data_IF_451832422495
#
_entry.id   IF_451832422495
#
_cell.length_a   1.000
_cell.length_b   1.000
_cell.length_c   1.000
_cell.angle_alpha   90.00
_cell.angle_beta   90.00
_cell.angle_gamma   90.00
#
_symmetry.space_group_name_H-M   'P 1'
#
loop_
_entity.id
_entity.type
_entity.pdbx_description
1 polymer ?
#
# COMPACT_ATOMS: atom_id res chain seq x y z
N UNK A 1 -51.48 54.32 13.69
CA UNK A 1 -50.02 53.77 13.54
C UNK A 1 -50.38 52.27 13.12
N UNK A 2 -50.40 51.72 12.37
CA UNK A 2 -50.25 50.01 11.96
C UNK A 2 -48.90 49.94 11.46
N UNK A 3 -48.88 49.08 12.79
CA UNK A 3 -47.45 48.60 12.77
C UNK A 3 -47.29 47.29 11.81
N UNK A 4 -46.89 46.81 10.72
CA UNK A 4 -47.07 46.07 9.98
C UNK A 4 -46.18 44.78 10.62
N UNK A 5 -46.98 43.42 10.92
CA UNK A 5 -46.19 42.11 11.43
C UNK A 5 -45.54 41.41 10.85
N UNK A 6 -45.39 41.47 9.19
CA UNK A 6 -44.15 41.38 8.48
C UNK A 6 -42.68 41.61 8.83
N UNK A 7 -42.89 42.24 9.62
CA UNK A 7 -41.05 43.35 9.69
C UNK A 7 -40.60 42.54 10.36
N UNK A 8 -41.35 41.47 11.71
CA UNK A 8 -40.33 40.74 12.57
C UNK A 8 -40.42 39.52 11.97
N UNK A 9 -40.72 38.75 11.00
CA UNK A 9 -40.57 37.56 10.47
C UNK A 9 -38.92 37.56 9.68
N UNK A 10 -38.94 38.67 8.77
CA UNK A 10 -38.11 39.12 7.81
C UNK A 10 -36.21 39.40 8.49
N UNK A 11 -36.94 39.89 9.89
CA UNK A 11 -35.46 40.34 10.72
C UNK A 11 -35.21 39.06 11.24
N UNK A 12 -35.81 38.16 11.93
CA UNK A 12 -35.65 36.47 12.55
C UNK A 12 -34.91 35.96 11.31
N UNK A 13 -35.27 35.72 10.43
CA UNK A 13 -35.17 34.84 9.01
C UNK A 13 -33.48 35.73 8.50
N UNK A 14 -33.24 37.03 8.68
CA UNK A 14 -31.60 37.45 8.36
C UNK A 14 -31.17 37.24 9.46
N UNK A 15 -31.21 37.30 10.44
CA UNK A 15 -30.44 37.03 11.91
C UNK A 15 -29.75 35.35 11.91
N UNK A 16 -30.63 34.51 10.81
CA UNK A 16 -30.64 32.98 11.47
C UNK A 16 -29.56 32.94 10.52
N UNK A 17 -30.25 34.19 9.08
CA UNK A 17 -29.14 33.38 7.99
C UNK A 17 -27.76 33.77 7.77
N UNK A 18 -27.39 34.92 8.88
CA UNK A 18 -26.12 35.68 9.22
C UNK A 18 -25.42 34.47 10.07
N UNK A 19 -25.89 33.59 10.85
CA UNK A 19 -25.30 32.97 12.18
C UNK A 19 -24.65 32.07 11.33
N UNK A 20 -25.97 31.42 10.29
CA UNK A 20 -25.11 30.25 9.47
C UNK A 20 -24.32 30.38 8.54
N UNK A 21 -23.81 31.42 7.90
CA UNK A 21 -22.82 31.90 7.03
C UNK A 21 -21.63 32.13 8.06
N UNK A 22 -21.83 33.15 9.28
CA UNK A 22 -20.55 33.02 9.96
C UNK A 22 -20.03 31.87 10.54
N UNK A 23 -20.61 30.97 10.91
CA UNK A 23 -20.55 29.33 11.10
C UNK A 23 -19.77 28.81 10.03
N UNK A 24 -20.16 28.67 8.95
CA UNK A 24 -19.70 28.04 7.65
C UNK A 24 -18.31 28.49 7.87
N UNK A 25 -18.03 29.98 7.68
CA UNK A 25 -16.73 31.12 7.60
C UNK A 25 -16.05 30.01 7.76
N UNK A 26 -16.31 30.23 9.46
CA UNK A 26 -15.69 29.78 10.36
C UNK A 26 -14.75 28.35 10.21
N UNK A 27 -15.86 27.72 9.88
CA UNK A 27 -15.74 26.03 9.63
C UNK A 27 -14.39 26.10 8.45
N UNK A 28 -14.45 26.61 7.59
CA UNK A 28 -13.47 26.70 6.57
C UNK A 28 -12.22 27.65 6.73
N UNK A 29 -12.20 28.27 7.45
CA UNK A 29 -11.16 29.25 7.72
C UNK A 29 -10.32 28.00 8.78
N UNK A 30 -10.88 27.52 10.29
CA UNK A 30 -10.40 26.49 10.42
C UNK A 30 -9.86 25.37 9.66
N UNK A 31 -10.62 25.02 8.86
CA UNK A 31 -9.65 23.86 7.95
C UNK A 31 -8.54 24.19 6.76
N UNK A 32 -8.51 25.23 6.72
CA UNK A 32 -7.16 26.15 6.07
C UNK A 32 -6.00 26.17 6.54
N UNK A 33 -6.31 26.27 8.68
CA UNK A 33 -5.01 26.66 9.00
C UNK A 33 -3.94 25.06 9.16
N UNK A 34 -4.40 24.49 9.04
CA UNK A 34 -3.48 22.85 8.83
C UNK A 34 -2.75 23.10 7.70
N UNK A 35 -1.57 24.29 7.83
CA UNK A 35 -0.38 24.20 6.93
C UNK A 35 0.85 23.91 7.77
N UNK A 36 0.45 22.78 8.15
CA UNK A 36 1.72 21.96 9.21
C UNK A 36 3.02 21.71 8.26
N UNK A 37 3.48 22.62 8.63
CA UNK A 37 5.26 22.63 7.84
C UNK A 37 5.35 20.83 8.87
N UNK A 38 5.05 20.10 7.28
CA UNK A 38 5.79 18.68 7.15
C UNK A 38 6.98 18.87 6.90
N UNK A 39 8.21 18.89 7.63
CA UNK A 39 9.25 18.63 7.54
C UNK A 39 9.68 18.22 6.35
N UNK A 40 9.99 18.14 5.34
CA UNK A 40 10.48 17.49 4.26
C UNK A 40 11.50 16.94 4.92
N UNK A 41 11.21 15.30 5.08
CA UNK A 41 11.81 14.38 4.95
C UNK A 41 12.55 14.34 3.96
N UNK A 42 13.53 14.74 3.51
CA UNK A 42 14.93 14.55 3.06
C UNK A 42 15.30 13.55 3.06
N UNK A 43 14.22 12.44 1.53
CA UNK A 43 14.74 11.47 1.42
C UNK A 43 16.30 11.83 1.10
N UNK A 44 16.98 10.69 1.99
CA UNK A 44 19.18 10.67 1.82
C UNK A 44 18.86 9.84 0.63
N UNK A 45 18.97 10.23 -0.26
CA UNK A 45 19.64 9.55 -1.37
C UNK A 45 20.89 9.13 -0.72
N UNK A 46 20.77 7.61 -0.36
CA UNK A 46 21.87 6.94 -0.08
C UNK A 46 22.90 7.22 -0.95
N UNK A 47 23.79 7.81 -0.85
CA UNK A 47 24.81 7.84 -2.01
C UNK A 47 25.27 6.60 -2.51
N UNK A 48 25.17 6.05 -3.62
CA UNK A 48 25.38 4.74 -3.69
C UNK A 48 27.02 5.02 -4.14
N UNK A 49 27.75 4.42 -2.31
CA UNK A 49 29.08 4.19 -2.85
C UNK A 49 29.40 2.55 -3.95
N UNK A 50 30.33 2.73 -4.84
CA UNK A 50 30.47 1.96 -5.57
C UNK A 50 30.43 0.75 -5.19
N UNK A 51 30.39 -0.07 -6.15
CA UNK A 51 30.34 -1.63 -5.94
C UNK A 51 31.31 -2.38 -4.68
N UNK A 52 31.01 -2.44 -3.60
CA UNK A 52 31.58 -2.87 -2.33
C UNK A 52 30.44 -4.25 -2.23
N UNK A 53 30.98 -5.48 -2.58
CA UNK A 53 30.71 -6.83 -2.25
C UNK A 53 29.10 -6.80 -1.06
N UNK A 54 28.03 -6.63 -1.31
CA UNK A 54 27.03 -6.88 -0.45
C UNK A 54 27.26 -7.98 0.44
N UNK A 55 28.04 -8.06 1.27
CA UNK A 55 28.14 -8.99 2.67
C UNK A 55 27.25 -9.23 2.70
N UNK A 56 26.23 -10.17 2.51
CA UNK A 56 24.70 -10.23 3.57
C UNK A 56 25.29 -10.54 4.93
N UNK A 57 24.79 -9.81 5.66
CA UNK A 57 24.68 -9.90 7.32
C UNK A 57 23.79 -11.31 7.52
N UNK A 58 24.35 -12.42 8.01
CA UNK A 58 23.23 -13.71 7.98
C UNK A 58 22.13 -13.24 8.93
N UNK A 59 20.74 -12.84 7.28
CA UNK A 59 19.36 -12.60 7.71
C UNK A 59 18.95 -13.26 8.95
N UNK A 60 18.32 -12.60 9.93
CA UNK A 60 17.16 -12.96 10.74
C UNK A 60 16.72 -14.08 10.62
N UNK A 61 17.34 -15.04 11.02
CA UNK A 61 16.48 -16.64 10.54
C UNK A 61 15.29 -16.38 11.46
N UNK A 62 14.28 -16.68 10.59
CA UNK A 62 12.87 -16.13 11.58
C UNK A 62 12.70 -18.16 11.68
N UNK A 63 12.72 -18.96 12.89
CA UNK A 63 13.12 -20.13 12.76
C UNK A 63 11.33 -20.92 12.60
N UNK A 64 10.40 -20.25 12.49
CA UNK A 64 9.34 -20.70 12.39
C UNK A 64 9.01 -20.82 11.02
N UNK A 65 9.52 -20.17 9.92
CA UNK A 65 9.14 -19.99 8.54
C UNK A 65 9.88 -21.44 7.99
N UNK A 66 10.59 -22.27 8.62
CA UNK A 66 10.69 -23.29 8.17
C UNK A 66 9.80 -24.46 7.93
N UNK A 67 8.69 -24.26 8.55
CA UNK A 67 7.98 -25.05 8.40
C UNK A 67 6.90 -24.63 7.23
N UNK A 68 6.98 -23.54 6.69
CA UNK A 68 6.02 -23.34 5.09
C UNK A 68 6.57 -23.82 3.72
N UNK A 69 5.89 -23.50 3.11
CA UNK A 69 6.16 -24.66 1.75
C UNK A 69 7.28 -23.82 0.90
N UNK A 70 8.18 -24.44 0.72
CA UNK A 70 9.42 -24.44 -0.40
C UNK A 70 9.14 -23.40 -1.68
N UNK A 71 9.98 -22.36 -1.49
CA UNK A 71 9.78 -21.64 -2.59
C UNK A 71 9.31 -22.09 -4.66
N UNK A 72 9.74 -23.55 -4.77
CA UNK A 72 9.08 -24.19 -5.42
C UNK A 72 7.63 -24.96 -5.93
N UNK A 73 6.91 -24.64 -4.63
CA UNK A 73 5.50 -24.96 -4.91
C UNK A 73 4.69 -23.76 -4.97
N UNK A 74 5.43 -22.46 -5.32
CA UNK A 74 4.76 -20.86 -5.63
C UNK A 74 4.91 -20.95 -6.93
N UNK A 75 3.81 -20.16 -7.48
CA UNK A 75 3.77 -19.90 -8.59
C UNK A 75 4.89 -18.89 -9.33
N UNK A 76 5.98 -19.83 -10.99
CA UNK A 76 7.04 -18.95 -10.89
C UNK A 76 6.41 -18.31 -12.26
N UNK A 77 7.98 -17.33 -12.51
CA UNK A 77 7.77 -16.61 -13.82
C UNK A 77 9.20 -16.18 -14.12
N UNK A 78 9.29 -16.14 -15.53
CA UNK A 78 10.00 -15.38 -16.19
C UNK A 78 10.45 -14.01 -16.53
N UNK A 79 11.08 -12.86 -16.19
CA UNK A 79 10.95 -11.58 -16.30
C UNK A 79 11.21 -11.41 -17.45
N UNK A 80 10.58 -10.66 -18.73
CA UNK A 80 11.12 -10.57 -19.84
C UNK A 80 11.32 -8.73 -20.04
N UNK A 81 11.03 -7.93 -19.25
CA UNK A 81 11.47 -6.35 -19.41
C UNK A 81 10.64 -5.84 -19.90
N UNK A 82 9.07 -5.85 -19.53
CA UNK A 82 7.83 -5.63 -19.55
C UNK A 82 7.83 -4.44 -18.78
N UNK A 83 7.20 -3.53 -19.00
CA UNK A 83 6.94 -2.37 -18.05
C UNK A 83 6.21 -2.80 -16.75
N UNK A 84 5.06 -3.91 -16.84
CA UNK A 84 5.16 -4.62 -15.80
C UNK A 84 4.28 -5.64 -16.25
N UNK A 85 3.79 -6.60 -14.83
CA UNK A 85 3.29 -8.12 -14.98
C UNK A 85 2.31 -8.41 -14.81
N UNK A 86 1.30 -8.81 -15.23
CA UNK A 86 -0.05 -9.06 -14.50
C UNK A 86 0.23 -10.57 -13.57
N UNK A 87 -0.50 -10.54 -12.64
CA UNK A 87 -0.68 -11.44 -11.48
C UNK A 87 -2.24 -11.65 -11.24
N UNK A 88 -2.81 -12.81 -11.34
CA UNK A 88 -4.11 -13.05 -11.15
C UNK A 88 -4.66 -14.32 -10.37
N UNK A 89 -5.46 -14.54 -9.59
CA UNK A 89 -6.20 -15.05 -9.07
C UNK A 89 -7.23 -15.03 -7.91
N UNK A 90 -7.47 -15.92 -7.14
CA UNK A 90 -8.77 -15.86 -6.44
C UNK A 90 -8.31 -15.63 -4.95
N UNK A 91 -9.34 -14.50 -4.00
CA UNK A 91 -8.92 -14.20 -2.84
C UNK A 91 -10.08 -13.89 -2.11
N UNK A 92 -10.15 -14.72 -0.58
CA UNK A 92 -11.22 -14.03 0.54
C UNK A 92 -11.23 -13.26 1.40
N UNK A 93 -9.96 -12.79 1.57
CA UNK A 93 -10.05 -11.76 2.63
C UNK A 93 -10.36 -10.50 1.49
N UNK A 94 -10.63 -9.41 2.50
CA UNK A 94 -10.27 -8.04 1.73
C UNK A 94 -9.76 -7.49 1.34
N UNK A 95 -8.73 -7.81 1.57
CA UNK A 95 -6.72 -7.11 1.32
C UNK A 95 -6.04 -8.61 1.54
N UNK A 96 -5.21 -9.04 0.24
CA UNK A 96 -3.87 -9.57 0.52
C UNK A 96 -2.81 -8.84 0.51
N UNK A 97 -1.33 -9.49 0.73
CA UNK A 97 -0.25 -9.05 0.40
C UNK A 97 0.69 -9.66 -1.14
N UNK A 98 0.97 -9.03 -1.89
CA UNK A 98 1.63 -9.90 -2.93
C UNK A 98 3.05 -9.38 -2.40
N UNK A 99 3.82 -10.53 -2.58
CA UNK A 99 5.28 -10.74 -2.35
C UNK A 99 6.31 -11.29 -3.25
N UNK A 100 7.03 -10.70 -4.07
CA UNK A 100 7.66 -11.64 -5.19
C UNK A 100 9.37 -11.66 -4.55
N UNK A 101 9.65 -12.57 -5.02
CA UNK A 101 11.28 -12.96 -5.02
C UNK A 101 11.96 -13.64 -5.63
N UNK A 102 13.32 -13.36 -6.12
CA UNK A 102 14.02 -14.58 -7.15
C UNK A 102 14.20 -15.37 -6.53
N UNK A 103 14.28 -16.51 -7.34
CA UNK A 103 14.33 -17.88 -7.25
C UNK A 103 15.46 -18.58 -6.81
N UNK A 104 16.50 -17.79 -6.49
CA UNK A 104 17.52 -18.17 -5.65
C UNK A 104 17.54 -17.93 -4.50
N UNK A 105 16.92 -17.45 -3.97
CA UNK A 105 16.38 -16.51 -2.53
C UNK A 105 15.38 -17.09 -1.78
N UNK A 106 15.44 -17.76 -0.61
CA UNK A 106 14.42 -18.51 0.12
C UNK A 106 14.06 -17.57 1.27
N UNK A 107 12.14 -16.75 1.09
CA UNK A 107 11.95 -16.05 1.65
C UNK A 107 11.84 -17.00 3.32
N UNK A 108 12.15 -18.26 3.63
CA UNK A 108 12.24 -18.67 5.03
C UNK A 108 13.37 -18.10 5.66
N UNK A 109 14.51 -18.02 4.55
CA UNK A 109 15.61 -17.75 5.66
C UNK A 109 16.15 -16.33 5.42
N UNK A 110 15.28 -15.63 4.29
CA UNK A 110 15.78 -14.11 4.28
C UNK A 110 14.04 -13.37 3.66
N UNK A 111 12.62 -13.34 4.66
CA UNK A 111 11.51 -12.54 4.66
C UNK A 111 11.86 -11.20 4.12
N UNK A 112 12.77 -10.50 3.90
CA UNK A 112 13.24 -9.30 3.92
C UNK A 112 13.59 -9.06 2.41
N UNK A 113 14.10 -9.72 1.62
CA UNK A 113 14.71 -10.00 0.72
C UNK A 113 13.28 -9.93 -0.75
N UNK A 114 12.41 -9.80 -0.31
CA UNK A 114 11.43 -9.44 -1.09
C UNK A 114 11.24 -8.24 -2.05
N UNK A 115 11.41 -8.40 -3.58
CA UNK A 115 11.53 -7.39 -4.75
C UNK A 115 10.50 -6.59 -4.46
N UNK A 116 8.94 -7.23 -4.32
CA UNK A 116 7.65 -6.37 -4.21
C UNK A 116 7.07 -6.99 -2.88
N UNK A 117 6.49 -5.80 -2.01
CA UNK A 117 5.79 -6.26 -0.80
C UNK A 117 4.28 -5.35 -1.08
N UNK A 118 3.65 -5.20 -1.23
CA UNK A 118 2.51 -4.73 -1.02
C UNK A 118 1.34 -5.24 -1.15
N UNK A 119 0.45 -4.75 -0.14
CA UNK A 119 -1.45 -5.03 0.12
C UNK A 119 -1.89 -4.54 -1.23
N UNK A 120 -2.96 -5.33 -1.30
CA UNK A 120 -3.76 -5.42 -2.75
C UNK A 120 -5.31 -5.50 -2.70
N UNK A 121 -6.19 -4.82 -2.60
CA UNK A 121 -7.50 -5.16 -2.30
C UNK A 121 -8.34 -6.15 -3.19
N UNK A 122 -8.96 -6.96 -2.30
CA UNK A 122 -9.61 -8.17 -3.01
C UNK A 122 -10.36 -7.63 -3.40
N UNK A 123 -11.10 -8.07 -4.68
CA UNK A 123 -12.39 -7.44 -5.23
C UNK A 123 -13.03 -8.59 -5.91
N UNK A 124 -14.33 -8.61 -4.71
CA UNK A 124 -15.72 -9.60 -6.07
C UNK A 124 -14.60 -11.20 -5.90
N UNK A 125 -13.41 -11.45 -4.39
CA UNK A 125 -13.29 -12.53 -4.69
C UNK A 125 -12.29 -12.93 -5.75
N UNK A 126 -11.90 -11.97 -6.36
CA UNK A 126 -10.56 -12.22 -7.61
C UNK A 126 -9.59 -11.50 -7.34
N UNK A 127 -8.54 -10.98 -7.33
CA UNK A 127 -7.61 -10.15 -7.78
C UNK A 127 -6.73 -10.08 -9.25
N UNK A 128 -6.33 -8.82 -9.46
CA UNK A 128 -5.31 -8.25 -10.60
C UNK A 128 -4.64 -7.43 -10.33
N UNK A 129 -2.99 -8.28 -9.88
CA UNK A 129 -2.12 -7.02 -9.57
C UNK A 129 -0.92 -6.55 -10.84
N UNK A 130 -1.34 -5.73 -11.18
CA UNK A 130 0.00 -5.14 -12.67
C UNK A 130 1.13 -4.71 -11.49
N UNK A 131 2.18 -5.17 -11.48
CA UNK A 131 3.34 -5.32 -11.02
C UNK A 131 3.79 -4.62 -11.29
N UNK A 132 4.42 -2.75 -10.92
CA UNK A 132 4.52 -2.50 -11.45
C UNK A 132 6.67 -2.57 -11.68
N UNK A 133 7.41 -2.62 -12.82
CA UNK A 133 8.70 -2.65 -12.65
C UNK A 133 10.10 -1.94 -12.70
N UNK A 134 9.71 -0.72 -12.67
CA UNK A 134 10.81 0.22 -12.14
C UNK A 134 11.13 0.61 -10.54
N UNK A 135 11.52 -0.41 -10.11
CA UNK A 135 12.54 -0.15 -9.21
C UNK A 135 12.06 -1.30 -8.35
N UNK A 136 13.19 -1.95 -7.24
CA UNK A 136 14.87 -2.25 -8.01
C UNK A 136 15.16 -3.76 -7.91
N UNK A 137 15.87 -4.29 -8.37
CA UNK A 137 15.59 -4.76 -9.77
C UNK A 137 15.63 -6.04 -10.66
N UNK A 138 14.19 -6.08 -11.19
CA UNK A 138 14.36 -7.25 -11.98
C UNK A 138 15.30 -7.33 -13.14
N UNK A 139 15.70 -8.35 -12.81
CA UNK A 139 16.93 -8.65 -13.98
C UNK A 139 16.09 -9.54 -14.96
N UNK A 140 16.45 -8.85 -16.50
CA UNK A 140 15.50 -9.35 -17.26
C UNK A 140 16.24 -10.84 -17.61
N UNK A 141 14.84 -11.54 -18.28
CA UNK A 141 16.21 -13.72 -18.11
C UNK A 141 15.86 -13.99 -17.09
N UNK A 142 15.62 -13.21 -16.00
CA UNK A 142 15.70 -14.26 -14.52
C UNK A 142 14.24 -14.56 -14.30
N UNK A 143 14.65 -15.61 -13.02
CA UNK A 143 13.38 -16.15 -12.74
C UNK A 143 12.49 -15.73 -11.39
N UNK A 144 11.86 -15.57 -10.59
CA UNK A 144 11.05 -15.20 -9.48
C UNK A 144 9.87 -15.55 -9.27
N UNK A 145 9.61 -15.90 -7.98
CA UNK A 145 8.24 -16.85 -7.68
C UNK A 145 6.96 -15.76 -6.74
N UNK A 146 6.18 -16.20 -6.83
CA UNK A 146 5.04 -14.63 -6.37
C UNK A 146 4.45 -15.91 -4.86
N UNK A 147 4.78 -14.80 -3.85
CA UNK A 147 3.76 -15.49 -3.17
C UNK A 147 2.52 -14.49 -2.44
N UNK A 148 1.32 -15.31 -2.32
CA UNK A 148 0.11 -14.33 -2.04
C UNK A 148 0.51 -14.66 -0.70
N UNK A 149 0.07 -13.66 0.05
CA UNK A 149 0.18 -13.33 1.65
C UNK A 149 -0.94 -12.82 2.42
N UNK A 150 -2.29 -13.57 2.70
CA UNK A 150 -3.26 -13.60 3.25
C UNK A 150 -2.84 -12.61 4.47
N UNK A 151 -4.00 -12.05 5.21
CA UNK A 151 -4.01 -11.14 6.19
C UNK A 151 -4.90 -12.16 7.23
N UNK A 152 -5.52 -13.59 7.55
CA UNK A 152 -5.32 -14.40 8.18
C UNK A 152 -7.09 -14.53 9.32
N UNK A 153 -7.86 -15.27 8.46
CA UNK A 153 -9.10 -15.57 8.51
C UNK A 153 -8.70 -17.17 9.24
N UNK A 154 -8.10 -17.54 8.30
CA UNK A 154 -7.84 -19.17 8.31
C UNK A 154 -6.66 -19.68 8.45
N UNK A 155 -5.92 -18.88 9.51
CA UNK A 155 -4.31 -19.56 10.01
C UNK A 155 -3.30 -19.67 9.22
N UNK A 156 -3.63 -19.55 7.54
CA UNK A 156 -2.78 -19.81 6.59
C UNK A 156 -2.21 -18.80 6.28
N UNK A 157 -1.40 -17.70 6.70
CA UNK A 157 -0.99 -16.42 6.04
C UNK A 157 -0.37 -16.17 4.68
N UNK A 158 -0.06 -17.75 4.00
CA UNK A 158 0.48 -17.60 2.60
C UNK A 158 -0.96 -18.84 1.77
N UNK A 159 -0.29 -18.61 0.05
CA UNK A 159 -1.80 -19.30 -0.59
C UNK A 159 -0.57 -19.39 -1.69
N UNK A 160 -0.60 -20.53 -2.22
CA UNK A 160 0.52 -21.42 -3.43
C UNK A 160 -0.20 -21.31 -4.70
N UNK A 161 -1.45 -21.04 -4.30
CA UNK A 161 -2.79 -20.99 -5.68
C UNK A 161 -1.67 -21.32 -7.41
#
# INVERSE_FOLDING_TARGET
>A
MMTRPEQKHIVRVAAFATILLTSLGAFFFLRTSDTSDTPVEEWQVVESTAPGSVTSEPGVRAPHLREYPEPDSFAHFSFSGDESRTVTGECKDAYFTVLIYPVDVDYRENPRAAFHNKAEPCVRGEFSVSVPTPSPPYVIGSEYYVIRAHQALDREWYDAY
#
